data_IF_415118514838
#
_entry.id   IF_415118514838
#
_cell.length_a   1.000
_cell.length_b   1.000
_cell.length_c   1.000
_cell.angle_alpha   90.00
_cell.angle_beta   90.00
_cell.angle_gamma   90.00
#
_symmetry.space_group_name_H-M   'P 1'
#
loop_
_entity.id
_entity.type
_entity.pdbx_description
1 polymer ?
#
# COMPACT_ATOMS: atom_id res chain seq x y z
N UNK A 1 -7.08 -12.45 -19.58
CA UNK A 1 -6.01 -11.92 -19.62
C UNK A 1 -5.01 -12.62 -18.86
N UNK A 2 -3.66 -13.05 -19.68
CA UNK A 2 -2.75 -13.77 -18.70
C UNK A 2 -2.31 -12.74 -17.51
N UNK A 3 -2.05 -13.36 -16.65
CA UNK A 3 -0.94 -12.23 -15.63
C UNK A 3 0.50 -12.33 -15.64
N UNK A 4 1.12 -11.93 -15.80
CA UNK A 4 2.63 -12.12 -15.83
C UNK A 4 3.09 -11.88 -14.96
N UNK A 5 3.89 -12.47 -14.16
CA UNK A 5 4.48 -12.53 -13.12
C UNK A 5 6.00 -11.93 -13.12
N UNK A 6 6.11 -12.26 -14.42
CA UNK A 6 7.91 -11.67 -14.45
C UNK A 6 8.06 -9.93 -14.63
N UNK A 7 6.39 -9.44 -14.94
CA UNK A 7 6.47 -8.24 -15.49
C UNK A 7 6.05 -7.56 -14.30
N UNK A 8 5.74 -8.68 -13.19
CA UNK A 8 4.84 -7.99 -11.84
C UNK A 8 5.96 -7.01 -10.83
N UNK A 9 5.37 -5.71 -10.68
CA UNK A 9 6.31 -5.08 -9.41
C UNK A 9 5.99 -4.92 -8.07
N UNK A 10 6.49 -5.29 -7.36
CA UNK A 10 6.03 -5.73 -5.93
C UNK A 10 6.23 -4.46 -5.47
N UNK A 11 5.26 -4.10 -4.64
CA UNK A 11 5.09 -3.18 -3.76
C UNK A 11 6.68 -2.53 -3.21
N UNK A 12 7.28 -3.95 -2.57
CA UNK A 12 8.89 -3.48 -2.21
C UNK A 12 9.22 -2.89 -3.28
N UNK A 13 9.57 -3.20 -4.91
CA UNK A 13 10.26 -2.71 -6.00
C UNK A 13 9.52 -1.54 -5.84
N UNK A 14 8.76 -0.93 -5.90
CA UNK A 14 7.82 0.08 -5.88
C UNK A 14 8.52 1.30 -4.74
N UNK A 15 8.32 1.15 -3.82
CA UNK A 15 8.98 1.68 -2.44
C UNK A 15 10.66 2.02 -3.03
N UNK A 16 11.30 0.85 -3.62
CA UNK A 16 12.54 1.51 -3.29
C UNK A 16 12.81 2.20 -4.71
N UNK A 17 12.09 2.66 -5.56
CA UNK A 17 11.41 3.63 -6.72
C UNK A 17 11.23 5.05 -5.82
N UNK A 18 10.34 4.98 -5.64
CA UNK A 18 9.87 6.16 -5.01
C UNK A 18 10.55 6.53 -4.09
N UNK A 19 11.40 6.00 -3.10
CA UNK A 19 12.40 6.82 -2.37
C UNK A 19 13.44 7.59 -2.82
N UNK A 20 13.86 6.37 -4.00
CA UNK A 20 15.19 6.89 -4.85
C UNK A 20 14.80 8.12 -5.63
N UNK A 21 13.31 9.02 -6.15
CA UNK A 21 12.95 9.89 -6.79
C UNK A 21 12.49 10.72 -6.00
N UNK A 22 12.33 10.60 -4.91
CA UNK A 22 11.91 11.46 -3.84
C UNK A 22 12.32 11.26 -2.27
N UNK A 23 14.14 11.89 -2.39
CA UNK A 23 14.74 11.22 -1.39
C UNK A 23 13.99 11.82 0.18
N UNK A 24 13.30 12.99 -0.28
CA UNK A 24 12.82 13.75 0.91
C UNK A 24 11.15 13.66 1.24
N UNK A 25 10.67 12.09 0.24
CA UNK A 25 8.97 12.06 0.74
C UNK A 25 8.94 11.41 2.03
N UNK A 26 7.94 11.48 2.01
CA UNK A 26 6.71 10.68 3.42
C UNK A 26 5.75 10.32 2.47
N UNK A 27 5.23 9.03 3.37
CA UNK A 27 4.46 8.21 3.11
C UNK A 27 3.37 7.98 4.75
N UNK A 28 2.80 8.34 4.50
CA UNK A 28 2.02 7.66 5.70
C UNK A 28 0.91 7.03 5.60
N UNK A 29 0.43 6.21 6.68
CA UNK A 29 -0.71 5.31 6.54
C UNK A 29 -1.90 5.42 8.11
N UNK A 30 -2.47 5.18 7.70
CA UNK A 30 -3.79 5.15 8.94
C UNK A 30 -4.80 4.16 8.65
N UNK A 31 -5.44 3.63 10.18
CA UNK A 31 -6.43 2.92 10.10
C UNK A 31 -7.98 3.68 10.11
N UNK A 32 -8.26 3.73 8.78
CA UNK A 32 -9.54 4.17 8.35
C UNK A 32 -10.54 3.61 8.87
N UNK A 33 -10.96 2.50 9.27
CA UNK A 33 -11.90 1.66 9.27
C UNK A 33 -11.40 0.61 9.97
N UNK A 34 -12.12 -0.06 11.49
CA UNK A 34 -11.86 -1.46 11.86
C UNK A 34 -13.21 -1.76 12.65
N UNK A 35 -13.63 -2.81 12.66
CA UNK A 35 -14.97 -3.44 12.86
C UNK A 35 -14.90 -3.65 14.55
N UNK A 36 -16.25 -3.50 14.63
CA UNK A 36 -15.85 -3.49 16.54
C UNK A 36 -15.53 -4.85 17.05
N UNK A 37 -15.78 -5.82 16.12
CA UNK A 37 -15.19 -7.21 16.29
C UNK A 37 -13.54 -7.41 16.40
N UNK A 38 -13.20 -5.99 15.71
CA UNK A 38 -11.61 -6.47 15.69
C UNK A 38 -11.29 -7.27 13.86
N UNK A 39 -12.00 -7.54 13.41
CA UNK A 39 -11.97 -8.91 12.37
C UNK A 39 -11.70 -8.02 10.55
N UNK A 40 -11.85 -7.10 10.92
CA UNK A 40 -12.11 -6.55 9.59
C UNK A 40 -11.53 -5.04 9.83
N UNK A 41 -10.69 -4.59 8.87
CA UNK A 41 -9.97 -3.10 8.85
C UNK A 41 -9.66 -3.07 7.29
N UNK A 42 -9.97 -1.27 7.43
CA UNK A 42 -9.61 -0.45 5.72
C UNK A 42 -8.13 0.33 6.26
N UNK A 43 -7.33 -0.08 5.71
CA UNK A 43 -6.15 1.21 6.02
C UNK A 43 -6.13 2.07 5.04
N UNK A 44 -5.72 2.96 5.01
CA UNK A 44 -5.53 3.99 3.67
C UNK A 44 -3.95 4.86 4.02
N UNK A 45 -3.44 5.05 2.55
CA UNK A 45 -1.88 5.34 2.47
C UNK A 45 -2.18 6.74 1.79
N UNK A 46 -1.41 7.75 1.82
CA UNK A 46 -0.89 8.64 1.71
C UNK A 46 0.52 8.75 1.03
N UNK A 47 0.75 9.36 -0.22
CA UNK A 47 1.75 9.69 -0.76
C UNK A 47 2.37 11.11 -0.99
N UNK A 48 3.41 11.46 -0.04
CA UNK A 48 3.53 13.17 -0.67
C UNK A 48 5.44 13.16 -1.34
N UNK A 49 5.15 14.26 -1.98
CA UNK A 49 6.48 14.16 -2.30
C UNK A 49 7.64 14.67 -2.01
N UNK A 50 7.32 16.07 -1.38
CA UNK A 50 8.04 16.21 -0.12
C UNK A 50 7.62 16.34 1.42
N UNK A 51 8.14 16.17 2.38
CA UNK A 51 8.00 15.78 3.65
C UNK A 51 7.12 17.08 4.27
N UNK A 52 7.30 18.60 3.69
CA UNK A 52 6.45 19.14 4.35
C UNK A 52 5.50 19.42 3.53
N UNK A 53 5.34 18.61 2.31
CA UNK A 53 3.72 18.98 1.70
C UNK A 53 2.55 18.73 2.71
N UNK A 54 1.66 19.44 2.42
CA UNK A 54 0.24 19.25 3.18
C UNK A 54 -0.74 18.56 2.41
N UNK A 55 -0.51 17.99 0.76
CA UNK A 55 -1.59 17.67 0.06
C UNK A 55 -0.85 16.27 -0.60
N UNK A 56 -1.38 15.38 -0.03
CA UNK A 56 -0.66 14.29 -0.85
C UNK A 56 -0.66 14.35 -2.47
N UNK A 57 0.28 13.08 -3.35
CA UNK A 57 0.41 13.12 -4.59
C UNK A 57 -0.57 12.03 -4.87
N UNK A 58 -1.13 11.27 -4.59
CA UNK A 58 -1.54 9.81 -4.09
C UNK A 58 -2.15 9.94 -3.22
N UNK A 59 -3.24 8.51 -2.93
CA UNK A 59 -3.92 8.03 -1.91
C UNK A 59 -4.09 6.58 -2.16
N UNK A 60 -4.47 5.73 -1.34
CA UNK A 60 -5.22 4.45 -1.79
C UNK A 60 -5.58 3.34 -0.76
N UNK A 61 -5.92 3.14 -0.78
CA UNK A 61 -7.08 2.00 0.36
C UNK A 61 -6.98 0.47 0.13
N UNK A 62 -6.48 -0.01 1.51
CA UNK A 62 -7.23 -1.50 1.12
C UNK A 62 -7.75 -2.01 2.56
N UNK A 63 -8.25 -3.35 2.11
CA UNK A 63 -9.25 -3.82 2.96
C UNK A 63 -8.70 -5.26 3.21
N UNK A 64 -8.85 -5.62 4.88
CA UNK A 64 -8.12 -7.34 4.93
C UNK A 64 -9.06 -7.61 6.23
N UNK A 65 -9.56 -8.95 5.89
CA UNK A 65 -10.30 -9.99 6.93
C UNK A 65 -8.86 -10.71 7.74
N UNK A 66 -9.22 -10.94 9.09
CA UNK A 66 -8.56 -11.75 10.09
C UNK A 66 -8.28 -12.92 9.52
N UNK A 67 -7.51 -13.71 9.65
CA UNK A 67 -7.71 -14.91 8.99
C UNK A 67 -7.71 -15.47 7.81
N UNK A 68 -8.22 -14.33 6.51
CA UNK A 68 -8.31 -14.59 5.27
C UNK A 68 -7.20 -14.15 4.57
N UNK A 69 -6.85 -14.71 3.23
CA UNK A 69 -6.30 -14.41 2.18
C UNK A 69 -5.04 -15.32 2.78
N UNK A 70 -5.29 -16.41 3.12
CA UNK A 70 -3.76 -17.52 2.67
C UNK A 70 -3.54 -17.57 4.41
N UNK A 71 -2.46 -18.57 4.04
CA UNK A 71 -1.70 -18.75 5.15
C UNK A 71 -0.48 -17.66 5.66
N UNK A 72 -0.01 -16.82 4.96
CA UNK A 72 0.74 -16.04 5.56
C UNK A 72 0.23 -14.62 5.85
N UNK A 73 -0.97 -14.29 5.55
CA UNK A 73 -2.28 -13.39 6.36
C UNK A 73 -3.12 -13.84 7.39
N UNK A 74 -2.98 -15.23 8.00
CA UNK A 74 -3.40 -15.59 8.80
C UNK A 74 -3.09 -14.83 10.17
N UNK A 75 -1.62 -14.38 10.08
CA UNK A 75 -1.48 -13.73 11.46
C UNK A 75 -0.79 -12.47 11.04
N UNK A 76 -0.58 -12.13 9.73
CA UNK A 76 0.04 -10.74 9.21
C UNK A 76 -0.64 -9.95 8.65
N UNK A 77 -2.07 -10.01 8.65
CA UNK A 77 -3.25 -9.92 7.99
C UNK A 77 -3.16 -7.88 8.05
N UNK A 78 -3.01 -7.16 9.52
CA UNK A 78 -2.61 -6.18 9.07
C UNK A 78 -1.62 -5.15 8.79
N UNK A 79 -0.71 -6.09 8.80
CA UNK A 79 0.92 -5.12 7.93
C UNK A 79 0.45 -5.47 6.39
N UNK A 80 -0.12 -6.30 6.16
CA UNK A 80 -0.10 -6.99 4.79
C UNK A 80 -1.46 -5.82 4.40
N UNK A 81 -2.42 -5.82 5.14
CA UNK A 81 -3.18 -4.61 4.67
C UNK A 81 -2.46 -3.55 4.59
N UNK A 82 -1.67 -2.75 5.06
CA UNK A 82 -0.77 -1.29 4.90
C UNK A 82 0.25 -1.81 4.00
N UNK A 83 0.42 -2.67 3.53
CA UNK A 83 1.51 -3.13 2.39
C UNK A 83 0.70 -2.90 1.35
N UNK A 84 -0.62 -3.12 1.58
CA UNK A 84 -1.17 -3.40 0.18
C UNK A 84 -1.95 -1.75 -0.18
N UNK A 85 -2.38 -1.33 0.53
CA UNK A 85 -2.28 0.21 0.85
C UNK A 85 -1.46 1.15 0.22
N UNK A 86 -0.35 1.03 0.83
CA UNK A 86 0.77 1.80 -0.35
C UNK A 86 1.32 1.46 -1.50
N UNK A 87 1.13 0.17 -2.05
CA UNK A 87 0.96 -0.28 -3.41
C UNK A 87 0.22 0.68 -3.92
N UNK A 88 -1.06 0.37 -3.58
CA UNK A 88 -2.20 1.20 -4.59
C UNK A 88 -1.93 2.72 -4.25
N UNK A 89 -1.76 3.05 -2.80
CA UNK A 89 -1.16 4.46 -3.40
C UNK A 89 -0.21 4.82 -4.22
N UNK A 90 1.04 4.13 -4.29
CA UNK A 90 2.16 3.72 -5.33
C UNK A 90 1.71 3.96 -6.63
N UNK A 91 1.01 2.56 -7.16
CA UNK A 91 0.38 3.03 -8.32
C UNK A 91 -0.47 4.02 -8.65
N UNK A 92 -1.60 4.43 -7.80
CA UNK A 92 -2.36 6.01 -8.27
C UNK A 92 -1.54 6.86 -8.94
N UNK A 93 -0.31 6.95 -8.11
CA UNK A 93 1.03 7.88 -9.08
C UNK A 93 1.60 7.88 -10.16
N UNK A 94 2.69 7.39 -10.17
CA UNK A 94 3.12 6.93 -11.02
C UNK A 94 4.12 5.43 -11.21
N UNK A 95 3.90 4.62 -9.76
CA UNK A 95 4.76 3.56 -9.57
C UNK A 95 3.47 2.14 -9.35
N UNK A 96 3.59 2.39 -11.12
CA UNK A 96 2.26 0.86 -11.46
C UNK A 96 2.95 -0.74 -11.63
N UNK A 97 4.17 -0.64 -11.52
CA UNK A 97 4.74 -1.48 -12.30
C UNK A 97 4.60 -1.51 -13.64
N UNK A 98 5.75 -2.85 -13.72
CA UNK A 98 5.27 -3.49 -15.25
C UNK A 98 4.74 -3.96 -15.79
N UNK A 99 4.48 -3.90 -17.06
CA UNK A 99 3.30 -4.08 -18.06
C UNK A 99 3.77 -5.61 -18.40
#
# INVERSE_FOLDING_TARGET
MAFNLNNYETVEDRLKKFWSDNPNGRIDTYIHTLSADGTMVVIGANVYKDMDSMTPVATGYAQEYKGQGGFANKEAWLENCETSAIGRALANWKYQGSD
#
